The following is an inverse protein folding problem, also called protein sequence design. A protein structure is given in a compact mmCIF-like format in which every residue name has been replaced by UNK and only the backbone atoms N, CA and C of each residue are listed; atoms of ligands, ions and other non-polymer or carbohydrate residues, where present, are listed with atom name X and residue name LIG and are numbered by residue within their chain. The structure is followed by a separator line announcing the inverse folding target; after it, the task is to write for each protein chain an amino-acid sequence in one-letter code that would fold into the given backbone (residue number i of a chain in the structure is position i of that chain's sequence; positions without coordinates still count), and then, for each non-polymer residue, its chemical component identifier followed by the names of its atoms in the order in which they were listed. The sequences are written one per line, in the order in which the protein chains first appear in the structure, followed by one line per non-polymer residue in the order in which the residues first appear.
data_IF_604030096302
#
_entry.id   IF_604030096302
#
_cell.length_a   1.000
_cell.length_b   1.000
_cell.length_c   1.000
_cell.angle_alpha   90.00
_cell.angle_beta   90.00
_cell.angle_gamma   90.00
#
_symmetry.space_group_name_H-M   'P 1'
#
loop_
_entity.id
_entity.type
_entity.pdbx_description
1 polymer ?
#
# COMPACT_ATOMS: atom_id res chain seq x y z
N UNK A 1 17.05 4.74 -0.47
CA UNK A 1 16.04 3.80 -0.43
C UNK A 1 14.79 4.36 -0.79
N UNK A 2 14.18 3.50 -1.69
CA UNK A 2 12.50 4.20 -1.41
C UNK A 2 11.34 3.47 -1.68
N UNK A 3 10.34 3.22 -1.05
CA UNK A 3 9.49 2.44 -1.05
C UNK A 3 7.96 2.82 -1.37
N UNK A 4 6.90 2.16 -1.64
CA UNK A 4 5.45 3.67 -1.72
C UNK A 4 4.28 2.01 -0.95
N UNK A 5 3.90 2.89 -0.61
CA UNK A 5 2.91 2.00 0.90
C UNK A 5 1.52 2.19 0.48
N UNK A 6 0.46 1.73 -0.47
CA UNK A 6 -0.63 1.81 -1.12
C UNK A 6 -1.65 1.50 -0.26
N UNK A 7 -2.64 2.42 0.36
CA UNK A 7 -3.87 2.31 0.50
C UNK A 7 -5.10 1.37 -0.32
N UNK A 8 -5.42 0.28 0.21
CA UNK A 8 -6.42 -0.43 -0.84
C UNK A 8 -7.05 0.41 -1.66
N UNK A 9 -7.85 0.52 -2.71
CA UNK A 9 -8.58 0.97 -3.47
C UNK A 9 -10.03 0.75 -2.88
N UNK A 10 -11.40 1.68 -3.58
CA UNK A 10 -12.81 1.40 -3.03
C UNK A 10 -13.06 -0.23 -3.06
N UNK A 11 -13.63 -0.83 -2.27
CA UNK A 11 -13.81 -2.37 -2.11
C UNK A 11 -15.56 -1.94 -1.77
N UNK A 12 -16.26 -1.60 -2.02
CA UNK A 12 -17.71 -1.08 -2.01
C UNK A 12 -18.26 -1.25 -0.62
N UNK A 13 -19.04 -1.41 0.44
CA UNK A 13 -19.70 -1.53 1.74
C UNK A 13 -19.56 -2.63 2.23
N UNK A 14 -18.96 -3.22 3.65
CA UNK A 14 -18.57 -4.77 3.98
C UNK A 14 -20.22 -5.17 4.67
N UNK A 15 -20.95 -4.54 4.69
CA UNK A 15 -21.98 -4.42 5.30
C UNK A 15 -23.27 -5.13 4.65
N UNK A 16 -22.86 -5.17 3.30
CA UNK A 16 -23.75 -5.33 2.12
C UNK A 16 -22.97 -6.69 0.93
N UNK A 17 -22.02 -7.09 1.61
CA UNK A 17 -20.92 -7.73 0.93
C UNK A 17 -21.50 -9.56 1.32
N UNK A 18 -22.09 -10.56 0.85
CA UNK A 18 -22.11 -11.30 1.16
C UNK A 18 -21.26 -12.56 0.80
N UNK A 19 -20.52 -12.93 2.16
CA UNK A 19 -19.09 -13.66 2.23
C UNK A 19 -18.10 -13.20 3.15
N UNK A 20 -16.62 -13.92 3.09
CA UNK A 20 -15.58 -13.36 3.66
C UNK A 20 -15.51 -12.49 3.80
N UNK A 21 -15.34 -11.56 4.61
CA UNK A 21 -14.54 -9.88 4.02
C UNK A 21 -13.19 -9.94 3.78
N UNK A 22 -12.75 -10.99 3.48
CA UNK A 22 -11.37 -10.99 3.26
C UNK A 22 -11.56 -11.21 1.17
N UNK A 23 -12.59 -11.75 1.35
CA UNK A 23 -12.88 -12.20 -0.42
C UNK A 23 -13.25 -10.90 -0.79
N UNK A 24 -13.75 -9.65 -0.65
CA UNK A 24 -14.73 -8.70 -0.73
C UNK A 24 -13.59 -7.95 -1.96
N UNK A 25 -14.03 -7.86 -3.38
CA UNK A 25 -13.62 -7.22 -3.76
C UNK A 25 -13.49 -5.37 -4.55
N UNK A 26 -12.82 -5.19 -5.01
CA UNK A 26 -12.84 -3.53 -5.50
C UNK A 26 -14.29 -3.40 -6.50
N UNK A 27 -14.77 -2.67 -6.13
CA UNK A 27 -16.05 -1.96 -6.65
C UNK A 27 -15.66 -1.40 -7.77
N UNK A 28 -16.36 -0.85 -9.00
CA UNK A 28 -16.06 -0.35 -10.31
C UNK A 28 -15.31 0.93 -10.06
N UNK A 29 -15.47 1.53 -9.26
CA UNK A 29 -14.77 3.11 -8.71
C UNK A 29 -13.31 2.72 -7.76
N UNK A 30 -13.07 1.47 -7.36
CA UNK A 30 -12.10 0.83 -6.73
C UNK A 30 -10.79 0.06 -7.81
N UNK A 31 -11.48 -0.11 -9.10
CA UNK A 31 -11.41 -0.64 -10.11
C UNK A 31 -10.18 0.84 -10.87
N UNK A 32 -11.27 1.46 -10.97
CA UNK A 32 -10.46 3.00 -11.63
C UNK A 32 -9.63 3.55 -11.29
N UNK A 33 -10.16 3.14 -9.48
CA UNK A 33 -8.43 3.70 -8.51
C UNK A 33 -7.11 2.96 -8.48
N UNK A 34 -7.45 1.82 -8.74
CA UNK A 34 -6.43 0.76 -9.33
C UNK A 34 -5.33 1.08 -10.35
N UNK A 35 -6.37 0.91 -10.92
CA UNK A 35 -5.74 1.78 -12.65
C UNK A 35 -4.45 2.75 -12.63
N UNK A 36 -5.61 4.09 -12.02
CA UNK A 36 -4.99 5.30 -11.89
C UNK A 36 -3.24 5.45 -10.32
N UNK A 37 -3.58 4.05 -9.89
CA UNK A 37 -2.26 3.81 -9.27
C UNK A 37 -1.68 3.11 -9.95
N UNK A 38 -1.28 2.42 -11.15
CA UNK A 38 -0.71 1.84 -11.66
C UNK A 38 0.02 2.79 -12.55
N UNK A 39 -0.55 3.48 -13.03
CA UNK A 39 -0.36 4.54 -14.22
C UNK A 39 0.98 5.67 -13.41
N UNK A 40 0.35 5.94 -12.19
CA UNK A 40 1.24 6.55 -11.33
C UNK A 40 2.33 6.18 -11.12
N UNK A 41 2.39 4.66 -10.53
CA UNK A 41 3.82 3.95 -9.98
C UNK A 41 4.49 3.11 -11.36
N UNK A 42 3.96 2.84 -12.46
CA UNK A 42 4.74 2.21 -13.02
C UNK A 42 5.96 2.50 -13.83
N UNK A 43 6.29 3.75 -13.89
CA UNK A 43 7.31 4.35 -14.22
C UNK A 43 8.76 4.33 -13.08
N UNK A 44 8.61 4.48 -11.60
CA UNK A 44 9.07 4.37 -10.98
C UNK A 44 8.95 3.35 -9.44
N UNK A 45 7.98 2.67 -9.72
CA UNK A 45 8.19 1.05 -9.18
C UNK A 45 9.17 0.25 -10.03
N UNK A 46 10.43 -0.25 -9.42
CA UNK A 46 11.31 -1.21 -9.54
C UNK A 46 11.52 -2.75 -8.73
N UNK A 47 11.30 -2.54 -7.21
CA UNK A 47 11.17 -4.00 -7.04
C UNK A 47 9.99 -4.69 -6.79
N UNK A 48 9.55 -5.19 -5.64
CA UNK A 48 9.04 -6.29 -5.62
C UNK A 48 7.33 -5.55 -5.33
N UNK A 49 6.46 -6.29 -5.95
CA UNK A 49 4.97 -5.96 -5.28
C UNK A 49 4.58 -6.68 -3.88
N UNK A 50 4.30 -6.42 -3.14
CA UNK A 50 3.53 -6.98 -1.95
C UNK A 50 2.41 -6.86 -1.41
N UNK A 51 1.39 -7.69 -1.34
CA UNK A 51 0.07 -6.90 -0.49
C UNK A 51 -0.24 -8.30 0.27
N UNK A 52 -1.58 -7.39 1.33
CA UNK A 52 -1.95 -8.20 1.87
C UNK A 52 -2.96 -8.86 1.18
N UNK A 53 -2.80 -10.18 2.13
CA UNK A 53 -3.88 -11.65 1.31
C UNK A 53 -5.07 -11.28 0.96
N UNK A 54 -6.12 -10.25 1.43
CA UNK A 54 -6.64 -9.73 1.11
C UNK A 54 -7.40 -9.28 -0.28
N UNK A 55 -8.25 -9.45 -1.10
CA UNK A 55 -8.96 -9.67 -2.30
C UNK A 55 -8.69 -8.12 -2.99
N UNK A 56 -9.22 -7.78 -2.44
CA UNK A 56 -9.15 -5.90 -2.54
C UNK A 56 -7.58 -5.20 -2.69
N UNK A 57 -6.94 -5.82 -1.89
CA UNK A 57 -5.09 -5.07 -1.87
C UNK A 57 -4.71 -5.75 -2.65
N UNK A 58 -5.06 -7.27 -3.15
CA UNK A 58 -4.39 -7.76 -4.32
C UNK A 58 -4.41 -7.04 -5.39
N UNK A 59 -5.93 -7.07 -5.66
CA UNK A 59 -6.74 -6.13 -6.92
C UNK A 59 -6.42 -5.06 -7.05
N UNK A 60 -5.84 -4.44 -5.83
CA UNK A 60 -5.14 -2.89 -6.31
C UNK A 60 -4.30 -2.86 -7.30
N UNK A 61 -3.16 -3.87 -6.60
CA UNK A 61 -1.68 -4.05 -7.61
C UNK A 61 -1.53 -4.45 -8.89
N UNK A 62 -3.23 -5.62 -8.78
CA UNK A 62 -2.89 -6.06 -10.37
C UNK A 62 -2.96 -5.20 -11.40
N UNK A 63 -3.47 -4.26 -11.36
CA UNK A 63 -3.32 -3.82 -12.64
C UNK A 63 -1.79 -3.33 -13.04
N UNK A 64 -0.57 -2.73 -11.88
CA UNK A 64 0.23 -2.23 -11.60
C UNK A 64 1.39 -3.88 -12.02
N UNK A 65 1.14 -4.98 -11.75
CA UNK A 65 2.07 -5.99 -11.53
C UNK A 65 1.76 -6.19 -13.40
N UNK A 66 0.71 -6.41 -13.94
CA UNK A 66 0.63 -6.23 -15.46
C UNK A 66 1.17 -5.47 -16.00
N UNK A 67 1.79 -4.38 -15.62
CA UNK A 67 2.30 -3.40 -16.51
C UNK A 67 3.63 -3.68 -16.43
N UNK A 68 4.08 -3.90 -15.33
CA UNK A 68 5.70 -3.92 -14.82
C UNK A 68 5.83 -5.67 -15.00
N UNK A 69 4.98 -6.26 -15.68
CA UNK A 69 5.23 -8.38 -15.92
C UNK A 69 5.51 -8.99 -14.63
N UNK A 70 5.24 -8.58 -13.48
CA UNK A 70 5.52 -8.94 -12.25
C UNK A 70 4.24 -9.44 -11.45
N UNK A 71 4.93 -10.21 -10.78
CA UNK A 71 3.96 -10.71 -9.76
C UNK A 71 3.40 -10.07 -8.49
N UNK A 72 2.08 -10.49 -7.49
CA UNK A 72 2.03 -9.50 -6.43
C UNK A 72 2.29 -10.74 -5.44
N UNK A 73 3.60 -10.75 -4.62
CA UNK A 73 3.46 -11.27 -3.63
C UNK A 73 2.34 -11.41 -2.71
N UNK A 74 2.18 -12.23 -1.99
CA UNK A 74 1.29 -12.05 -0.72
C UNK A 74 1.83 -12.01 0.41
N UNK A 75 1.15 -11.37 1.34
CA UNK A 75 2.12 -11.58 2.81
C UNK A 75 0.89 -10.73 3.94
N UNK A 76 0.30 -12.23 5.29
CA UNK A 76 -0.41 -12.10 5.94
C UNK A 76 -0.14 -10.71 7.34
N UNK A 77 1.75 -10.46 7.01
CA UNK A 77 1.84 -9.33 7.93
C UNK A 77 1.33 -7.61 6.84
N UNK A 78 0.82 -7.77 6.12
CA UNK A 78 0.37 -6.35 6.07
C UNK A 78 -1.67 -6.63 6.06
N UNK A 79 -1.84 -7.88 6.61
CA UNK A 79 -3.62 -7.76 6.40
C UNK A 79 -4.26 -6.89 7.62
N UNK A 80 -5.33 -6.82 7.41
CA UNK A 80 -6.31 -6.17 8.93
C UNK A 80 -5.33 -6.72 10.34
N UNK A 81 -5.65 -6.04 11.10
CA UNK A 81 -4.85 -6.33 12.37
C UNK A 81 -4.01 -6.72 12.64
N UNK A 82 -2.90 -6.54 11.32
CA UNK A 82 -1.51 -7.16 11.81
C UNK A 82 -1.05 -5.76 12.54
N UNK A 83 0.30 -6.02 13.01
CA UNK A 83 0.71 -5.33 14.09
C UNK A 83 1.85 -4.55 13.22
N UNK A 84 2.07 -3.27 14.04
CA UNK A 84 2.85 -2.55 13.76
C UNK A 84 4.42 -3.60 13.55
N UNK A 85 4.78 -3.81 14.58
CA UNK A 85 6.49 -4.47 14.19
C UNK A 85 6.33 -5.50 12.83
N UNK A 86 5.32 -6.17 12.37
CA UNK A 86 4.63 -6.79 11.29
C UNK A 86 5.20 -6.30 10.08
N UNK A 87 4.25 -4.90 10.09
CA UNK A 87 4.54 -4.56 8.69
C UNK A 87 5.26 -3.19 8.70
N UNK A 88 6.14 -3.24 9.80
CA UNK A 88 7.50 -2.75 9.60
C UNK A 88 8.53 -3.74 9.05
N UNK A 89 8.43 -5.01 9.55
CA UNK A 89 9.06 -6.04 9.09
C UNK A 89 9.33 -6.08 7.87
N UNK A 90 7.82 -6.22 6.85
CA UNK A 90 7.82 -6.63 5.45
C UNK A 90 8.04 -5.37 4.73
N UNK A 91 7.98 -3.81 5.32
CA UNK A 91 8.61 -2.60 4.52
C UNK A 91 10.27 -2.73 4.83
N UNK A 92 10.71 -3.25 5.57
CA UNK A 92 12.43 -3.47 5.70
C UNK A 92 13.12 -4.44 4.80
N UNK A 93 12.30 -5.25 4.66
CA UNK A 93 12.49 -6.99 3.65
C UNK A 93 12.13 -6.65 2.35
N UNK A 94 11.27 -5.61 1.78
CA UNK A 94 10.80 -5.54 0.36
C UNK A 94 11.28 -4.60 -0.35
N UNK A 95 12.44 -3.91 0.42
CA UNK A 95 13.95 -3.22 -0.33
C UNK A 95 13.46 -2.11 -1.17
N UNK A 96 14.55 -1.34 -2.22
CA UNK A 96 14.33 -0.23 -2.92
C UNK A 96 13.20 -0.46 -3.84
N UNK A 97 12.67 0.63 -4.19
CA UNK A 97 11.27 0.77 -5.53
C UNK A 97 10.06 -0.54 -5.13
N UNK A 98 10.24 -1.38 -4.04
CA UNK A 98 8.95 -1.92 -3.60
C UNK A 98 7.64 -0.79 -3.65
N UNK A 99 6.32 -1.77 -3.78
CA UNK A 99 4.99 -1.36 -3.51
C UNK A 99 4.37 -2.65 -2.66
N UNK A 100 4.28 -2.04 -1.41
CA UNK A 100 3.01 -2.38 -0.73
C UNK A 100 1.99 -2.34 -0.12
N UNK A 101 0.80 -2.83 -0.42
CA UNK A 101 -0.24 -2.38 -0.52
C UNK A 101 -1.36 -3.44 0.97
N UNK A 102 -1.81 -2.28 1.64
CA UNK A 102 -2.34 -2.63 3.08
C UNK A 102 -3.06 -1.57 3.27
N UNK A 103 -4.18 -1.73 4.56
CA UNK A 103 -5.38 -1.18 4.73
C UNK A 103 -5.12 -0.19 5.82
N UNK A 104 -6.71 0.46 6.21
CA UNK A 104 -6.89 1.66 6.82
C UNK A 104 -6.30 1.66 8.50
N UNK A 105 -5.93 0.67 8.74
CA UNK A 105 -5.82 0.33 10.61
C UNK A 105 -4.40 0.22 10.31
N UNK A 106 -3.78 -0.42 9.39
CA UNK A 106 -2.42 -0.75 9.18
C UNK A 106 -1.41 0.83 8.78
N UNK A 107 -1.53 1.59 7.89
CA UNK A 107 -0.81 2.42 7.52
C UNK A 107 -0.50 3.82 8.24
N UNK A 108 -1.85 3.73 8.81
CA UNK A 108 -1.45 5.04 9.84
C UNK A 108 -0.48 4.52 10.96
N UNK A 109 -0.81 3.39 11.29
CA UNK A 109 0.15 3.10 12.27
C UNK A 109 1.36 2.78 12.58
N UNK A 110 2.19 2.31 10.77
CA UNK A 110 3.24 2.12 10.32
C UNK A 110 3.87 3.32 9.97
N UNK A 111 2.90 4.30 9.57
CA UNK A 111 3.40 5.94 9.42
C UNK A 111 3.72 6.57 10.63
N UNK A 112 3.00 6.32 11.91
CA UNK A 112 2.64 6.97 13.05
C UNK A 112 3.75 6.19 13.70
N UNK A 113 4.50 5.03 13.31
CA UNK A 113 5.63 4.55 14.32
C UNK A 113 7.18 5.25 13.31
N UNK A 114 6.63 5.31 12.16
CA UNK A 114 8.10 5.91 11.43
C UNK A 114 7.85 7.29 12.16
N UNK A 115 7.11 8.18 12.25
CA UNK A 115 7.44 9.66 12.44
C UNK A 115 7.58 9.68 14.22
N UNK A 116 7.73 8.82 14.80
CA UNK A 116 8.24 8.85 16.10
C UNK A 116 9.44 8.29 15.89
N UNK A 117 9.53 7.57 14.76
CA UNK A 117 11.53 7.58 14.87
C UNK A 117 12.22 9.25 14.13
N UNK A 118 11.60 10.11 14.48
CA UNK A 118 12.04 10.85 13.18
C UNK A 118 11.79 11.32 11.61
N UNK A 119 10.96 10.39 11.66
CA UNK A 119 10.40 10.30 10.03
C UNK A 119 9.24 11.93 9.44
N UNK A 120 10.17 12.77 8.58
CA UNK A 120 9.14 13.78 8.15
C UNK A 120 8.16 13.89 6.79
N UNK A 121 6.73 14.63 7.51
CA UNK A 121 6.10 14.01 6.39
C UNK A 121 6.46 15.77 5.32
N UNK A 122 6.41 15.08 4.32
CA UNK A 122 6.44 16.41 3.53
C UNK A 122 4.88 16.86 2.79
N UNK A 123 4.14 16.40 3.14
CA UNK A 123 2.65 16.69 2.53
C UNK A 123 1.46 16.49 3.63
N UNK A 124 0.64 16.92 3.83
CA UNK A 124 -0.51 17.11 4.73
C UNK A 124 -0.78 15.47 4.12
N UNK A 125 -1.03 14.42 5.66
CA UNK A 125 -1.15 12.98 5.57
C UNK A 125 -2.90 13.08 4.88
N UNK A 126 -2.83 12.34 4.11
CA UNK A 126 -4.06 12.00 2.76
C UNK A 126 -4.13 10.09 3.62
N UNK A 127 -5.42 9.90 4.55
CA UNK A 127 -5.70 8.18 4.98
C UNK A 127 -6.83 7.43 4.05
N UNK A 128 -7.36 8.38 3.05
CA UNK A 128 -8.38 7.68 1.85
C UNK A 128 -7.81 6.63 1.03
N UNK A 129 -8.96 5.60 1.39
CA UNK A 129 -8.78 4.55 0.30
C UNK A 129 -7.83 5.25 -1.42
N UNK A 130 -7.04 4.28 -1.89
CA UNK A 130 -6.09 4.72 -2.86
C UNK A 130 -5.34 5.88 -2.97
N UNK A 131 -4.92 5.66 -1.19
CA UNK A 131 -3.87 6.91 -1.31
C UNK A 131 -2.59 6.15 -1.58
N UNK A 132 -1.46 6.86 -2.32
CA UNK A 132 0.08 6.22 -2.14
C UNK A 132 0.78 7.24 -1.19
N UNK A 133 1.50 6.39 -0.53
CA UNK A 133 2.59 6.95 0.08
C UNK A 133 4.03 6.59 -0.27
N UNK A 134 4.51 7.94 -0.74
CA UNK A 134 5.97 7.57 -1.22
C UNK A 134 6.84 7.81 0.19
N UNK A 135 7.54 7.05 0.59
CA UNK A 135 8.30 6.74 1.53
C UNK A 135 10.08 6.78 1.16
N UNK A 136 10.66 7.95 2.14
CA UNK A 136 12.08 7.98 0.87
C UNK A 136 13.34 8.02 2.21
N UNK A 137 14.00 6.78 1.96
CA UNK A 137 15.10 6.55 3.31
C UNK A 137 16.40 7.13 2.86
N UNK A 138 17.75 7.34 3.69
CA UNK A 138 18.65 7.10 3.83
C UNK A 138 19.46 5.90 4.28
N UNK A 139 20.26 5.31 3.99
CA UNK A 139 21.03 4.01 4.33
C UNK A 139 20.54 3.70 5.72
N UNK A 140 20.04 4.06 6.85
CA UNK A 140 19.92 3.66 7.66
C UNK A 140 18.02 3.50 8.69
N UNK A 141 17.33 4.31 7.11
CA UNK A 141 15.70 4.52 7.49
C UNK A 141 15.05 4.89 6.86
N UNK A 142 13.65 5.05 6.79
CA UNK A 142 13.03 6.00 5.64
C UNK A 142 13.11 7.40 6.74
N UNK A 143 13.49 8.22 6.18
CA UNK A 143 13.44 9.48 6.55
C UNK A 143 12.82 10.74 6.30
N UNK A 144 11.99 10.72 5.37
CA UNK A 144 10.55 11.65 4.75
C UNK A 144 9.69 10.39 4.26
N UNK A 145 8.44 11.32 4.28
CA UNK A 145 6.61 10.32 3.52
C UNK A 145 5.97 11.37 3.07
N UNK A 146 5.37 11.76 1.76
CA UNK A 146 4.51 12.09 1.13
C UNK A 146 3.48 11.70 0.72
N UNK A 147 2.16 11.68 0.75
CA UNK A 147 1.20 10.84 0.65
C UNK A 147 0.50 11.40 -0.45
N UNK A 148 -0.17 11.13 -1.57
CA UNK A 148 -0.99 11.56 -2.51
C UNK A 148 -2.09 10.52 -3.18
N UNK A 149 -3.01 11.38 -3.88
CA UNK A 149 -3.85 10.82 -4.21
C UNK A 149 -3.97 10.96 -5.77
N UNK A 150 -3.67 9.58 -6.49
CA UNK A 150 -3.56 9.03 -8.39
C UNK A 150 -4.70 9.72 -8.64
N UNK A 151 -4.50 10.84 -9.79
CA UNK A 151 -5.46 11.31 -10.32
C UNK A 151 -6.31 10.66 -11.09
#
# INVERSE_FOLDING_TARGET
MRSYLVRHAKAGQRDRWEGADAERPLSIAGRAQAEAIAERLVGVASGVLVSSPFVRCVQTLQPLAARLDADVVTDARLGEGATISDALAVLAEAGDGAVLCSHGDVIPDVVGALVRRGLQLTTRPLWKKGVIWTLDGDGDGYVEAGSERPV
#
